data_IF_435915041104
#
_entry.id   IF_435915041104
#
_cell.length_a   1.000
_cell.length_b   1.000
_cell.length_c   1.000
_cell.angle_alpha   90.00
_cell.angle_beta   90.00
_cell.angle_gamma   90.00
#
_symmetry.space_group_name_H-M   'P 1'
#
loop_
_entity.id
_entity.type
_entity.pdbx_description
1 polymer ?
#
# COMPACT_ATOMS: atom_id res chain seq x y z
N UNK A 1 5.50 0.87 20.12
CA UNK A 1 5.12 1.05 21.52
C UNK A 1 3.19 0.81 21.64
N UNK A 2 3.11 0.52 22.59
CA UNK A 2 1.75 0.06 23.42
C UNK A 2 1.45 -1.05 23.74
N UNK A 3 -0.14 -1.85 23.85
CA UNK A 3 -0.55 -2.82 24.62
C UNK A 3 -0.30 -4.06 23.90
N UNK A 4 0.14 -4.13 23.05
CA UNK A 4 0.27 -5.08 21.88
C UNK A 4 0.86 -6.47 22.41
N UNK A 5 0.08 -7.64 22.33
CA UNK A 5 0.68 -8.64 23.36
C UNK A 5 1.96 -9.47 22.12
N UNK A 6 2.23 -9.04 20.87
CA UNK A 6 2.86 -9.79 20.24
C UNK A 6 4.67 -8.98 20.72
N UNK A 7 4.79 -7.84 21.32
CA UNK A 7 5.74 -6.97 21.39
C UNK A 7 5.31 -6.14 22.72
N UNK A 8 5.06 -6.47 24.16
CA UNK A 8 4.43 -5.47 25.19
C UNK A 8 5.28 -4.67 25.85
N UNK A 9 4.84 -3.14 25.50
CA UNK A 9 5.65 -2.19 26.46
C UNK A 9 5.52 -2.23 27.84
N UNK A 10 6.50 -2.02 28.35
CA UNK A 10 6.42 -2.38 30.02
C UNK A 10 6.83 -1.47 30.51
N UNK A 11 6.27 -1.03 32.21
CA UNK A 11 6.44 -0.24 33.13
C UNK A 11 7.85 -0.21 33.57
N UNK A 12 8.55 0.57 33.45
CA UNK A 12 10.40 1.05 34.06
C UNK A 12 10.19 0.42 35.30
N UNK A 13 9.46 0.87 36.12
CA UNK A 13 9.61 0.72 37.52
C UNK A 13 9.52 -0.85 38.14
N UNK A 14 8.35 -1.18 37.17
CA UNK A 14 7.37 -2.41 37.92
C UNK A 14 7.94 -3.96 36.62
N UNK A 15 8.55 -3.77 36.15
CA UNK A 15 8.80 -4.67 34.28
C UNK A 15 7.23 -5.31 34.09
N UNK A 16 6.26 -4.84 34.44
CA UNK A 16 5.15 -5.24 34.17
C UNK A 16 4.46 -5.04 32.81
N UNK A 17 3.79 -5.82 32.24
CA UNK A 17 3.40 -5.37 30.61
C UNK A 17 2.41 -4.42 31.04
N UNK A 18 2.60 -2.64 29.90
CA UNK A 18 1.32 -2.02 29.86
C UNK A 18 -0.11 -2.48 29.82
N UNK A 19 -0.33 -3.82 29.19
CA UNK A 19 -1.58 -4.10 29.21
C UNK A 19 -2.32 -4.82 30.29
N UNK A 20 -1.49 -5.38 31.46
CA UNK A 20 -2.02 -6.12 32.68
C UNK A 20 -1.73 -4.46 33.46
N UNK A 21 -1.47 -3.54 33.48
CA UNK A 21 -1.22 -2.61 33.90
C UNK A 21 -2.98 -1.92 33.86
N UNK A 22 -3.28 -1.85 32.52
CA UNK A 22 -4.32 -1.05 32.32
C UNK A 22 -5.77 -2.20 32.35
N UNK A 23 -5.15 -3.15 32.46
CA UNK A 23 -6.85 -4.04 33.28
C UNK A 23 -6.88 -3.83 34.54
N UNK A 24 -5.67 -3.37 35.18
CA UNK A 24 -6.15 -3.06 37.02
C UNK A 24 -6.43 -1.89 37.37
N UNK A 25 -5.91 -0.65 36.60
CA UNK A 25 -6.34 0.17 36.08
C UNK A 25 -7.01 0.80 34.90
N UNK A 26 -7.86 0.40 34.71
CA UNK A 26 -8.69 0.85 33.55
C UNK A 26 -8.85 2.14 33.14
N UNK A 27 -9.02 3.01 34.64
CA UNK A 27 -9.22 4.71 34.82
C UNK A 27 -8.01 5.26 34.09
N UNK A 28 -6.70 4.60 34.14
CA UNK A 28 -5.85 5.10 33.83
C UNK A 28 -6.04 5.46 31.67
N UNK A 29 -7.54 5.11 31.18
CA UNK A 29 -7.82 4.50 29.37
C UNK A 29 -8.34 6.66 29.54
N UNK A 30 -8.94 6.97 30.92
CA UNK A 30 -9.87 7.97 31.08
C UNK A 30 -11.57 7.43 30.64
N UNK A 31 -12.40 8.08 31.05
CA UNK A 31 -14.10 7.23 30.80
C UNK A 31 -14.41 7.01 29.27
N UNK A 32 -14.05 7.70 28.30
CA UNK A 32 -14.40 8.01 27.20
C UNK A 32 -13.67 6.77 26.06
N UNK A 33 -12.83 6.27 26.90
CA UNK A 33 -11.77 5.56 25.87
C UNK A 33 -12.49 3.90 25.99
N UNK A 34 -12.07 3.94 27.81
CA UNK A 34 -12.77 2.84 28.63
C UNK A 34 -14.04 2.22 28.04
N UNK A 35 -15.55 3.25 27.80
CA UNK A 35 -16.74 3.08 27.80
C UNK A 35 -17.17 2.27 26.09
N UNK A 36 -16.05 2.92 25.25
CA UNK A 36 -15.50 2.57 23.65
C UNK A 36 -14.79 1.20 23.74
N UNK A 37 -13.69 0.99 24.52
CA UNK A 37 -12.78 0.37 23.77
C UNK A 37 -12.07 -0.60 25.30
N UNK A 38 -13.05 -0.56 26.25
CA UNK A 38 -12.78 -1.23 27.41
C UNK A 38 -11.74 -1.15 28.30
N UNK A 39 -10.83 -2.39 28.30
CA UNK A 39 -9.62 -1.92 28.94
C UNK A 39 -8.10 -1.75 28.03
N UNK A 40 -8.64 -1.73 26.46
CA UNK A 40 -7.23 -1.62 25.52
C UNK A 40 -7.64 -0.99 25.35
N UNK A 41 -6.03 -0.71 24.80
CA UNK A 41 -5.49 0.60 24.37
C UNK A 41 -5.78 0.84 22.48
N UNK A 42 -6.18 1.34 22.20
CA UNK A 42 -7.59 1.96 20.94
C UNK A 42 -6.02 1.89 19.48
N UNK A 43 -5.54 2.26 20.04
CA UNK A 43 -3.49 2.85 18.98
C UNK A 43 -2.65 1.73 18.95
N UNK A 44 -1.73 1.62 18.45
CA UNK A 44 -0.41 1.23 18.12
C UNK A 44 0.47 2.37 17.60
N UNK A 45 1.65 2.61 18.35
CA UNK A 45 2.32 3.50 17.74
C UNK A 45 3.88 3.12 17.54
N UNK A 46 4.20 3.46 16.83
CA UNK A 46 5.27 3.26 15.83
C UNK A 46 5.94 4.12 15.59
N UNK A 47 7.46 3.50 15.47
CA UNK A 47 8.83 4.30 14.86
C UNK A 47 9.24 3.81 13.54
N UNK A 48 9.10 3.67 12.65
CA UNK A 48 9.89 3.10 11.58
C UNK A 48 10.94 4.02 10.88
N UNK A 49 12.40 2.83 10.60
CA UNK A 49 13.31 3.28 9.99
C UNK A 49 13.22 1.95 8.87
N UNK A 50 12.95 2.63 7.75
CA UNK A 50 12.83 1.74 6.42
C UNK A 50 13.82 2.27 5.63
N UNK A 51 14.54 0.76 5.61
CA UNK A 51 15.48 0.84 4.01
C UNK A 51 15.14 0.50 3.36
N UNK A 52 14.32 -0.13 3.27
CA UNK A 52 13.91 -1.09 1.53
C UNK A 52 12.41 -0.48 1.78
N UNK A 53 11.52 -0.47 0.61
CA UNK A 53 10.07 -0.27 0.35
C UNK A 53 9.39 -1.33 0.85
N UNK A 54 8.54 -1.14 1.53
CA UNK A 54 7.53 -2.33 2.28
C UNK A 54 6.70 -2.43 1.50
N UNK A 55 6.08 -3.90 1.23
CA UNK A 55 4.77 -4.60 0.50
C UNK A 55 3.71 -3.09 0.18
N UNK A 56 3.01 -3.20 -0.97
CA UNK A 56 1.87 -2.70 -1.13
C UNK A 56 0.96 -3.14 -0.59
N UNK A 57 -0.13 -2.41 0.38
CA UNK A 57 -0.75 -2.75 1.09
C UNK A 57 -2.44 -1.72 1.16
N UNK A 58 -3.60 -2.76 1.55
CA UNK A 58 -4.57 -2.14 1.50
C UNK A 58 -5.27 -2.49 2.50
N UNK A 59 -5.84 -1.70 4.10
CA UNK A 59 -6.42 -2.36 4.74
C UNK A 59 -8.15 -2.15 4.75
N UNK A 60 -8.80 -3.55 5.05
CA UNK A 60 -10.22 -3.29 4.99
C UNK A 60 -10.94 -2.45 5.70
N UNK A 61 -12.74 -2.49 5.11
CA UNK A 61 -13.08 -1.50 6.06
C UNK A 61 -13.26 -2.73 7.45
N UNK A 62 -14.51 -1.92 7.93
CA UNK A 62 -14.70 -2.76 9.48
C UNK A 62 -15.54 -4.07 9.10
N UNK A 63 -16.56 -3.87 8.07
CA UNK A 63 -17.65 -5.10 7.91
C UNK A 63 -16.44 -5.87 6.80
N UNK A 64 -15.72 -5.20 5.68
CA UNK A 64 -15.08 -6.47 5.23
C UNK A 64 -13.68 -7.25 6.30
N UNK A 65 -13.19 -6.36 7.21
CA UNK A 65 -12.53 -7.24 7.81
C UNK A 65 -13.12 -8.43 8.69
N UNK A 66 -14.42 -7.71 9.44
CA UNK A 66 -15.44 -8.97 9.89
C UNK A 66 -15.89 -10.57 9.37
N UNK A 67 -15.72 -9.69 7.73
CA UNK A 67 -16.20 -11.30 7.24
C UNK A 67 -14.67 -11.71 6.53
N UNK A 68 -13.69 -10.79 6.62
CA UNK A 68 -12.51 -11.93 6.07
C UNK A 68 -11.71 -12.73 7.41
N UNK A 69 -11.76 -11.81 8.49
CA UNK A 69 -11.43 -12.87 9.77
C UNK A 69 -12.37 -14.23 9.53
N UNK A 70 -13.74 -14.22 9.55
CA UNK A 70 -14.83 -15.05 9.67
C UNK A 70 -14.33 -16.28 8.76
N UNK A 71 -14.06 -15.95 7.28
CA UNK A 71 -13.81 -17.30 5.93
C UNK A 71 -12.47 -17.49 6.36
N UNK A 72 -11.12 -16.35 6.67
CA UNK A 72 -9.75 -16.92 6.74
C UNK A 72 -8.98 -16.30 8.05
N UNK A 73 -9.45 -16.71 9.44
CA UNK A 73 -8.79 -16.30 10.35
C UNK A 73 -7.19 -16.82 10.49
N UNK A 74 -6.36 -17.12 9.82
CA UNK A 74 -5.28 -17.25 9.61
C UNK A 74 -4.35 -16.45 9.00
N UNK A 75 -5.14 -15.80 8.01
CA UNK A 75 -4.60 -14.88 7.16
C UNK A 75 -4.91 -13.29 7.67
N UNK A 76 -6.70 -13.47 8.18
CA UNK A 76 -6.49 -11.58 8.77
C UNK A 76 -6.70 -12.58 10.26
N UNK A 77 -5.70 -11.79 10.82
CA UNK A 77 -5.99 -12.45 12.27
C UNK A 77 -7.07 -11.74 13.36
N UNK A 78 -7.22 -10.63 13.13
CA UNK A 78 -8.82 -9.92 13.87
C UNK A 78 -9.48 -9.32 12.69
N UNK A 79 -10.56 -9.05 13.20
CA UNK A 79 -12.06 -8.33 12.84
C UNK A 79 -11.77 -7.15 12.77
N UNK A 80 -10.92 -6.08 12.85
CA UNK A 80 -10.70 -4.61 12.93
C UNK A 80 -10.64 -4.02 12.00
N UNK A 81 -10.51 -2.71 11.36
CA UNK A 81 -10.38 -2.19 10.54
C UNK A 81 -9.11 -1.25 10.64
N UNK A 82 -7.91 -0.81 9.82
CA UNK A 82 -6.72 -0.52 10.09
C UNK A 82 -6.59 0.78 9.54
N UNK A 83 -6.92 2.07 10.20
CA UNK A 83 -6.59 2.90 9.78
C UNK A 83 -5.19 3.66 10.62
N UNK A 84 -4.58 3.97 9.47
CA UNK A 84 -3.02 4.24 9.91
C UNK A 84 -2.77 5.98 9.44
N UNK A 85 -1.85 6.64 10.33
CA UNK A 85 -1.47 7.83 9.74
C UNK A 85 0.17 7.71 10.30
N UNK A 86 0.84 8.02 8.63
CA UNK A 86 2.10 8.56 8.86
C UNK A 86 2.55 9.91 9.16
N UNK A 87 3.46 9.98 9.99
CA UNK A 87 3.91 11.57 9.74
C UNK A 87 5.51 11.23 10.11
N UNK A 88 6.14 12.07 9.29
CA UNK A 88 7.43 12.03 8.82
C UNK A 88 8.66 12.47 10.01
N UNK A 89 9.85 11.64 10.12
CA UNK A 89 10.66 12.35 11.05
C UNK A 89 11.71 12.66 10.78
N UNK A 90 11.95 12.45 9.33
CA UNK A 90 13.37 12.89 8.32
C UNK A 90 12.45 12.63 6.84
N UNK A 91 13.38 12.89 5.89
CA UNK A 91 12.73 13.07 4.27
C UNK A 91 12.23 11.48 4.32
N UNK A 92 11.23 11.66 3.64
CA UNK A 92 10.36 9.96 3.67
C UNK A 92 9.45 10.17 2.41
N UNK A 93 9.20 8.88 1.31
CA UNK A 93 8.58 8.81 0.10
C UNK A 93 7.47 7.80 0.49
N UNK A 94 5.79 8.02 -0.05
CA UNK A 94 5.47 6.78 0.14
C UNK A 94 4.67 6.52 -1.26
N UNK A 95 4.39 5.41 -1.31
CA UNK A 95 3.23 5.18 -2.76
C UNK A 95 2.00 5.53 -2.24
N UNK A 96 1.20 6.45 -2.27
CA UNK A 96 -0.31 6.38 -1.71
C UNK A 96 -1.75 6.79 -2.86
N UNK A 97 -2.90 5.88 -3.14
CA UNK A 97 -3.80 5.79 -3.87
C UNK A 97 -3.54 6.03 -4.85
N UNK A 98 -4.00 5.71 -6.03
CA UNK A 98 -4.33 5.79 -7.49
C UNK A 98 -3.93 7.37 -8.04
N UNK A 99 -3.20 7.22 -9.27
CA UNK A 99 -3.02 8.36 -9.95
C UNK A 99 -4.19 8.59 -10.47
N UNK A 100 -4.06 10.46 -11.14
CA UNK A 100 -5.20 10.05 -12.19
C UNK A 100 -5.64 9.63 -13.09
N UNK A 101 -6.82 9.83 -13.97
CA UNK A 101 -6.72 9.22 -15.26
C UNK A 101 -5.80 9.54 -16.61
N UNK A 102 -5.37 10.81 -16.54
CA UNK A 102 -5.24 11.53 -17.03
C UNK A 102 -3.61 10.84 -17.11
N UNK A 103 -2.64 11.00 -15.78
CA UNK A 103 -1.56 10.25 -15.36
C UNK A 103 -1.15 9.31 -15.91
N UNK A 104 -2.53 8.11 -15.64
CA UNK A 104 -2.57 6.74 -15.72
C UNK A 104 -2.60 6.30 -17.60
N UNK A 105 -2.97 7.46 -18.33
CA UNK A 105 -3.07 7.39 -19.71
C UNK A 105 -2.14 7.49 -20.39
N UNK A 106 -1.12 8.37 -19.90
CA UNK A 106 0.01 8.77 -20.49
C UNK A 106 1.29 7.85 -20.13
N UNK A 107 0.97 7.10 -18.79
CA UNK A 107 1.97 5.97 -18.66
C UNK A 107 2.17 4.89 -19.28
N UNK A 108 0.27 4.92 -19.46
CA UNK A 108 0.40 3.24 -20.26
C UNK A 108 0.55 3.90 -21.90
N UNK A 109 1.06 4.89 -22.46
CA UNK A 109 1.08 5.42 -23.98
C UNK A 109 3.25 5.35 -23.66
N UNK A 110 3.43 5.98 -22.77
CA UNK A 110 5.02 6.04 -22.27
C UNK A 110 5.67 4.87 -22.18
N UNK A 111 5.22 3.85 -21.26
CA UNK A 111 5.42 2.38 -20.57
C UNK A 111 4.97 1.58 -21.46
N UNK A 112 5.50 1.07 -22.20
CA UNK A 112 4.91 -0.09 -23.03
C UNK A 112 4.65 -1.53 -22.03
N UNK A 113 5.53 -1.65 -21.57
CA UNK A 113 5.89 -2.82 -20.55
C UNK A 113 4.35 -2.99 -19.65
N UNK A 114 4.23 -2.00 -19.10
CA UNK A 114 2.73 -1.78 -18.42
C UNK A 114 1.81 -1.79 -19.56
N UNK A 115 1.33 -1.52 -20.69
CA UNK A 115 0.29 -1.82 -21.50
C UNK A 115 0.28 -2.81 -21.52
N UNK A 116 1.69 -3.78 -22.22
CA UNK A 116 1.71 -5.04 -21.87
C UNK A 116 0.89 -5.89 -20.98
N UNK A 117 1.90 -5.87 -20.10
CA UNK A 117 1.02 -6.55 -18.52
C UNK A 117 -0.41 -6.12 -18.17
N UNK A 118 -0.99 -5.09 -18.25
CA UNK A 118 -2.14 -4.78 -18.31
C UNK A 118 -3.28 -5.42 -19.15
N UNK A 119 -2.52 -5.22 -20.59
CA UNK A 119 -3.36 -6.14 -21.29
C UNK A 119 -4.08 -5.29 -22.54
N UNK A 120 -3.81 -5.12 -24.05
CA UNK A 120 -4.55 -4.70 -24.65
C UNK A 120 -6.08 -3.87 -24.29
N UNK A 121 -6.97 -4.81 -24.27
CA UNK A 121 -8.23 -4.50 -24.26
C UNK A 121 -8.66 -3.49 -22.56
N UNK A 122 -8.12 -4.17 -21.74
CA UNK A 122 -7.98 -2.77 -20.47
C UNK A 122 -6.89 -1.89 -20.58
N UNK A 123 -6.11 -2.05 -21.05
CA UNK A 123 -5.39 -0.68 -21.63
C UNK A 123 -6.05 0.30 -22.86
N UNK A 124 -6.89 0.31 -23.70
CA UNK A 124 -7.79 0.38 -24.33
C UNK A 124 -9.09 1.74 -23.61
N UNK A 125 -9.32 0.31 -23.25
CA UNK A 125 -10.43 0.95 -22.07
C UNK A 125 -9.84 2.12 -21.07
N UNK A 126 -8.93 2.21 -20.48
CA UNK A 126 -8.39 3.29 -19.79
C UNK A 126 -8.31 4.51 -20.72
N UNK A 127 -7.58 4.18 -21.77
CA UNK A 127 -7.33 5.25 -22.95
C UNK A 127 -8.91 5.58 -23.38
N UNK A 128 -9.44 5.19 -22.77
CA UNK A 128 -10.67 5.47 -23.76
C UNK A 128 -11.67 6.98 -22.37
N UNK A 129 -11.49 6.41 -21.62
CA UNK A 129 -12.08 7.28 -20.53
C UNK A 129 -12.27 8.90 -20.81
N UNK A 130 -12.96 9.32 -20.52
CA UNK A 130 -12.94 10.99 -21.14
C UNK A 130 -13.15 11.63 -19.76
N UNK A 131 -12.89 13.11 -20.05
CA UNK A 131 -12.84 14.07 -18.83
C UNK A 131 -14.21 14.32 -18.33
N UNK A 132 -14.63 14.07 -17.27
CA UNK A 132 -15.99 13.86 -16.75
C UNK A 132 -16.80 12.66 -16.86
N UNK A 133 -16.04 11.37 -17.05
CA UNK A 133 -17.09 9.90 -17.49
C UNK A 133 -17.52 10.25 -16.23
N UNK A 134 -18.99 8.91 -15.82
CA UNK A 134 -19.02 8.70 -14.59
C UNK A 134 -18.24 7.85 -13.79
N UNK A 135 -18.05 8.06 -12.31
CA UNK A 135 -17.67 7.52 -11.24
C UNK A 135 -17.39 6.09 -11.19
N UNK A 136 -18.32 5.55 -11.05
CA UNK A 136 -18.68 4.30 -11.11
C UNK A 136 -18.10 3.49 -12.16
N UNK A 137 -18.18 3.79 -13.43
CA UNK A 137 -17.08 3.24 -14.48
C UNK A 137 -15.92 3.15 -14.97
N UNK A 138 -15.56 4.60 -14.43
CA UNK A 138 -14.11 4.75 -14.19
C UNK A 138 -13.55 3.89 -13.44
N UNK A 139 -14.11 3.75 -11.65
CA UNK A 139 -13.33 2.75 -11.37
C UNK A 139 -13.27 1.24 -11.50
N UNK A 140 -14.46 0.52 -12.33
CA UNK A 140 -14.91 0.06 -13.14
C UNK A 140 -13.58 -0.78 -14.14
N UNK A 141 -13.18 0.27 -15.16
CA UNK A 141 -12.37 0.17 -15.65
C UNK A 141 -11.01 0.05 -15.43
N UNK A 142 -10.33 0.95 -13.87
CA UNK A 142 -9.13 1.44 -13.48
C UNK A 142 -8.72 0.33 -12.62
N UNK A 143 -10.21 -0.58 -12.10
CA UNK A 143 -10.09 -1.69 -11.59
C UNK A 143 -9.18 -2.72 -12.47
N UNK A 144 -10.41 -3.33 -13.79
CA UNK A 144 -9.96 -4.11 -14.28
C UNK A 144 -8.64 -3.85 -14.51
N UNK A 145 -7.97 -2.80 -15.12
CA UNK A 145 -6.61 -2.80 -15.64
C UNK A 145 -5.65 -3.29 -14.73
N UNK A 146 -6.05 -2.47 -13.05
CA UNK A 146 -5.22 -3.20 -11.95
C UNK A 146 -5.23 -4.76 -11.17
N UNK A 147 -6.04 -4.95 -11.70
CA UNK A 147 -6.60 -6.61 -11.93
C UNK A 147 -5.98 -7.29 -12.56
N UNK A 148 -5.83 -7.19 -13.69
CA UNK A 148 -5.06 -7.73 -14.75
C UNK A 148 -3.19 -7.47 -14.84
N UNK A 149 -3.17 -6.54 -14.44
CA UNK A 149 -1.63 -6.37 -13.47
C UNK A 149 -1.56 -7.73 -12.61
N UNK A 150 -2.25 -6.93 -11.67
CA UNK A 150 -2.10 -8.12 -10.22
C UNK A 150 -2.12 -9.49 -10.38
N UNK A 151 -2.57 -10.19 -11.59
CA UNK A 151 -3.34 -11.28 -11.57
C UNK A 151 -2.35 -11.86 -12.72
N UNK A 152 -1.46 -11.15 -13.62
CA UNK A 152 -0.74 -11.67 -14.65
C UNK A 152 0.47 -12.45 -13.93
N UNK A 153 0.50 -13.81 -15.07
CA UNK A 153 1.38 -14.65 -14.92
C UNK A 153 2.67 -14.30 -14.17
N UNK A 154 3.62 -14.87 -13.60
CA UNK A 154 5.06 -14.36 -12.67
C UNK A 154 6.34 -14.57 -14.34
N UNK A 155 6.11 -15.16 -15.09
CA UNK A 155 6.59 -15.25 -16.78
C UNK A 155 6.51 -13.89 -17.39
N UNK A 156 4.84 -13.46 -17.61
CA UNK A 156 4.72 -12.24 -17.77
C UNK A 156 5.32 -10.86 -16.97
N UNK A 157 5.50 -10.74 -15.89
CA UNK A 157 5.69 -9.38 -15.32
C UNK A 157 7.39 -10.01 -15.03
N UNK A 158 7.53 -11.21 -15.19
CA UNK A 158 9.41 -11.34 -15.51
C UNK A 158 10.23 -10.26 -16.67
N UNK A 159 9.39 -10.70 -17.68
CA UNK A 159 9.74 -10.28 -19.25
C UNK A 159 9.29 -9.10 -19.17
N UNK A 160 8.04 -8.13 -18.81
CA UNK A 160 7.93 -7.07 -18.53
C UNK A 160 8.92 -6.14 -17.48
N UNK A 161 9.11 -6.15 -16.58
CA UNK A 161 9.82 -5.67 -15.50
C UNK A 161 11.56 -5.68 -16.34
N UNK A 162 11.97 -6.65 -16.68
CA UNK A 162 13.25 -6.81 -17.04
C UNK A 162 13.52 -5.95 -18.80
N UNK A 163 12.02 -6.18 -19.57
CA UNK A 163 12.08 -5.08 -20.56
C UNK A 163 12.47 -3.43 -20.34
N UNK A 164 11.44 -3.19 -19.21
CA UNK A 164 11.56 -2.13 -18.58
C UNK A 164 12.62 -1.59 -18.17
N UNK A 165 13.74 -2.60 -17.13
CA UNK A 165 15.20 -2.08 -17.14
C UNK A 165 15.86 -1.95 -17.79
N UNK A 166 16.07 -3.19 -18.85
CA UNK A 166 16.74 -2.48 -20.12
C UNK A 166 16.58 -1.02 -20.89
N UNK A 167 15.45 -1.21 -21.03
CA UNK A 167 15.15 0.12 -21.63
C UNK A 167 15.55 1.59 -21.49
N UNK A 168 15.23 1.73 -19.58
CA UNK A 168 15.79 2.56 -19.32
C UNK A 168 17.08 2.54 -18.67
N UNK A 169 17.82 1.32 -18.86
CA UNK A 169 19.08 1.57 -18.68
C UNK A 169 19.56 2.38 -19.96
N UNK A 170 19.19 1.78 -21.06
CA UNK A 170 19.91 2.21 -22.24
C UNK A 170 19.06 3.99 -22.19
N UNK A 171 18.12 4.45 -22.05
CA UNK A 171 17.29 5.70 -22.14
C UNK A 171 19.28 6.96 -22.16
N UNK A 172 18.87 7.57 -23.01
CA UNK A 172 19.98 8.52 -23.13
C UNK A 172 18.97 10.03 -23.01
N UNK A 173 18.08 10.34 -22.49
CA UNK A 173 17.26 11.19 -21.53
C UNK A 173 17.06 11.04 -20.23
N UNK A 174 16.78 11.88 -19.49
CA UNK A 174 16.39 12.38 -18.15
C UNK A 174 15.51 11.18 -17.71
N UNK A 175 15.55 10.15 -16.46
CA UNK A 175 14.09 9.29 -16.11
C UNK A 175 13.49 10.18 -15.85
N UNK A 176 11.80 10.19 -15.54
CA UNK A 176 10.80 10.59 -14.75
C UNK A 176 11.00 10.30 -13.27
N UNK A 177 10.12 10.52 -12.71
CA UNK A 177 9.98 10.42 -11.28
C UNK A 177 10.01 9.01 -10.77
N UNK A 178 8.72 8.77 -11.23
CA UNK A 178 8.84 6.93 -11.94
C UNK A 178 9.47 6.39 -12.22
N UNK A 179 9.56 6.57 -13.05
CA UNK A 179 11.38 5.62 -14.09
C UNK A 179 12.19 5.34 -12.64
N UNK A 180 13.05 6.28 -12.21
CA UNK A 180 14.23 6.66 -11.28
C UNK A 180 13.42 5.28 -10.10
N UNK A 181 12.46 5.43 -9.58
CA UNK A 181 11.53 4.92 -8.50
C UNK A 181 11.45 3.63 -9.35
N UNK A 182 11.10 2.82 -10.24
CA UNK A 182 10.94 1.72 -10.83
C UNK A 182 12.15 0.58 -11.19
N UNK A 183 13.43 1.99 -11.36
CA UNK A 183 14.83 1.21 -11.33
C UNK A 183 15.06 0.94 -9.63
N UNK A 184 14.60 1.72 -9.13
CA UNK A 184 15.49 1.14 -7.19
C UNK A 184 14.38 0.41 -6.82
N UNK A 185 13.30 0.35 -6.78
CA UNK A 185 12.30 -0.95 -6.24
C UNK A 185 13.05 -1.71 -7.16
N UNK A 186 13.32 -2.27 -8.48
CA UNK A 186 13.42 -3.49 -8.87
C UNK A 186 14.88 -3.75 -7.78
N UNK A 187 16.05 -2.63 -7.85
CA UNK A 187 16.80 -3.19 -7.40
C UNK A 187 17.12 -3.84 -5.51
N UNK A 188 15.93 -3.10 -5.49
CA UNK A 188 15.57 -3.75 -3.91
C UNK A 188 14.74 -5.18 -4.13
N UNK A 189 13.98 -5.68 -4.54
CA UNK A 189 12.55 -6.22 -5.39
C UNK A 189 12.86 -6.57 -7.06
N UNK A 190 14.06 -7.56 -7.25
CA UNK A 190 14.11 -8.16 -8.87
C UNK A 190 12.77 -8.63 -9.40
N UNK A 191 12.17 -8.18 -10.67
CA UNK A 191 11.37 -8.75 -11.42
C UNK A 191 9.97 -9.23 -10.44
N UNK A 192 9.78 -7.99 -9.60
CA UNK A 192 8.72 -7.87 -8.56
C UNK A 192 7.53 -6.93 -9.42
N UNK A 193 5.83 -7.62 -9.51
CA UNK A 193 5.01 -6.79 -9.93
C UNK A 193 4.74 -5.20 -9.31
N UNK A 194 5.80 -5.36 -8.22
CA UNK A 194 5.61 -3.27 -7.29
C UNK A 194 6.62 -2.73 -7.82
N UNK A 195 7.15 -3.46 -9.28
CA UNK A 195 7.56 -2.17 -10.13
C UNK A 195 6.86 -1.33 -11.10
N UNK A 196 5.73 -2.89 -11.21
CA UNK A 196 5.42 -1.86 -12.57
C UNK A 196 3.75 -1.42 -12.38
N UNK A 197 3.24 -1.63 -11.01
CA UNK A 197 2.32 -1.29 -10.12
C UNK A 197 2.75 0.19 -9.45
N UNK A 198 3.76 0.44 -8.95
CA UNK A 198 4.37 1.84 -8.88
C UNK A 198 3.83 3.00 -9.96
N UNK A 199 3.58 2.42 -10.97
CA UNK A 199 3.21 3.62 -12.08
C UNK A 199 1.57 3.86 -11.84
N UNK A 200 0.97 2.74 -11.31
CA UNK A 200 -0.85 2.78 -10.64
C UNK A 200 -0.68 4.18 -9.50
N UNK A 201 0.17 3.90 -8.55
CA UNK A 201 0.06 4.89 -7.79
C UNK A 201 0.87 6.46 -7.78
N UNK A 202 0.07 7.60 -7.17
CA UNK A 202 0.94 8.39 -6.60
C UNK A 202 2.05 8.48 -5.73
N UNK A 203 3.11 8.81 -5.83
CA UNK A 203 4.69 9.05 -4.90
C UNK A 203 4.62 10.44 -4.44
N UNK A 204 3.97 10.47 -3.03
CA UNK A 204 4.31 11.69 -2.04
C UNK A 204 5.89 11.19 -1.07
N UNK A 205 6.49 12.52 -1.41
CA UNK A 205 7.20 12.74 -0.66
C UNK A 205 6.94 14.35 0.20
N UNK A 206 7.40 13.70 1.39
CA UNK A 206 7.15 14.26 3.06
C UNK A 206 8.63 14.99 3.27
N UNK A 207 8.68 16.37 3.54
CA UNK A 207 10.03 16.73 3.88
C UNK A 207 9.87 17.27 5.66
#
# INVERSE_FOLDING_TARGET
>A
MGAHPNCPSKLQATGESLQAFLERHPQMLGGKVQQHFGTQLPFLFKVLSVNKALSIQSHPDKALAEKLHAEHPKLYADPNHKPELALALSDFEALCGFVTTPVLQERLRLVPELAVLVGQEAAAAVLALGEGEDEAKAKQVLRAAFTALMTASPDAVLEAVRGLVARLGAATRALSEHEALALRLNGQFPDDVGVLSAFFLNVSAGY
#
